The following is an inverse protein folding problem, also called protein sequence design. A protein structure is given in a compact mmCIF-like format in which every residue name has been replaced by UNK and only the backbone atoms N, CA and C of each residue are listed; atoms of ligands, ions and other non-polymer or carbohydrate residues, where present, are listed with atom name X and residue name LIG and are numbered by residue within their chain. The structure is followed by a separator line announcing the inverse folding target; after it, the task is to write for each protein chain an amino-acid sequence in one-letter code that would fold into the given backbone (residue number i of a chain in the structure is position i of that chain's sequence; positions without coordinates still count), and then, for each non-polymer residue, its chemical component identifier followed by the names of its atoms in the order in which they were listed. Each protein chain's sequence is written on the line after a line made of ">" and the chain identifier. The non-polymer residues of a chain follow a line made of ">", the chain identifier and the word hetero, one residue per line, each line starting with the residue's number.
data_IF_101290153079
#
_entry.id   IF_101290153079
#
_cell.length_a   1.000
_cell.length_b   1.000
_cell.length_c   1.000
_cell.angle_alpha   90.00
_cell.angle_beta   90.00
_cell.angle_gamma   90.00
#
_symmetry.space_group_name_H-M   'P 1'
#
loop_
_entity.id
_entity.type
_entity.pdbx_description
1 polymer ?
#
# COMPACT_ATOMS: atom_id res chain seq x y z
N UNK A 1 13.95 14.33 32.66
CA UNK A 1 14.74 14.09 32.19
C UNK A 1 13.93 12.76 31.95
N UNK A 2 13.95 12.56 30.76
CA UNK A 2 13.73 10.80 30.13
C UNK A 2 14.91 9.99 29.60
N UNK A 3 14.96 9.08 29.69
CA UNK A 3 15.61 7.77 29.25
C UNK A 3 14.95 7.04 28.00
N UNK A 4 15.43 6.83 27.08
CA UNK A 4 15.09 5.90 26.17
C UNK A 4 16.01 5.34 25.57
N UNK A 5 15.71 3.92 24.93
CA UNK A 5 16.23 2.80 24.37
C UNK A 5 16.43 3.64 22.49
N UNK A 6 17.42 3.65 22.26
CA UNK A 6 18.06 4.53 20.79
C UNK A 6 17.29 3.64 19.54
N UNK A 7 17.53 2.21 19.73
CA UNK A 7 16.76 1.40 19.08
C UNK A 7 15.12 1.81 18.73
N UNK A 8 14.54 1.59 19.78
CA UNK A 8 13.20 2.05 20.48
C UNK A 8 12.31 3.45 19.37
N UNK A 9 13.45 5.01 19.80
CA UNK A 9 13.32 5.77 19.18
C UNK A 9 13.99 5.90 17.85
N UNK A 10 14.47 5.24 17.31
CA UNK A 10 14.95 5.09 16.09
C UNK A 10 13.73 4.44 15.17
N UNK A 11 13.20 3.14 15.68
CA UNK A 11 12.07 2.65 14.77
C UNK A 11 10.48 3.45 14.42
N UNK A 12 10.45 4.49 15.99
CA UNK A 12 9.64 4.90 15.84
C UNK A 12 10.06 6.44 14.89
N UNK A 13 10.98 7.08 14.69
CA UNK A 13 11.45 8.47 14.26
C UNK A 13 11.33 7.93 12.59
N UNK A 14 11.82 6.29 12.29
CA UNK A 14 11.78 6.33 10.86
C UNK A 14 10.37 5.88 10.12
N UNK A 15 9.19 5.17 11.26
CA UNK A 15 7.74 5.12 10.61
C UNK A 15 7.34 6.74 10.55
N UNK A 16 7.55 7.40 11.39
CA UNK A 16 7.07 8.68 11.33
C UNK A 16 7.38 9.72 10.32
N UNK A 17 8.82 9.56 9.80
CA UNK A 17 9.36 10.19 8.61
C UNK A 17 8.76 9.84 7.36
N UNK A 18 7.84 8.34 7.43
CA UNK A 18 6.87 8.34 5.93
C UNK A 18 5.71 9.11 5.65
N UNK A 19 5.67 9.89 6.79
CA UNK A 19 4.49 10.89 6.20
C UNK A 19 5.19 11.96 5.40
N UNK A 20 6.20 12.46 5.49
CA UNK A 20 6.42 13.68 4.87
C UNK A 20 7.28 13.72 4.06
N UNK A 21 7.71 14.64 3.31
CA UNK A 21 8.65 14.55 2.13
C UNK A 21 9.84 15.06 2.99
N UNK A 22 11.09 14.31 2.75
CA UNK A 22 12.42 14.76 3.56
C UNK A 22 12.87 16.47 3.01
N UNK A 23 12.39 16.69 1.92
CA UNK A 23 13.07 18.18 1.91
C UNK A 23 12.46 19.74 2.49
N UNK A 24 11.23 18.94 3.13
CA UNK A 24 10.34 20.12 3.87
C UNK A 24 10.42 19.81 5.14
N UNK A 25 10.61 21.61 6.29
CA UNK A 25 10.40 21.00 7.16
C UNK A 25 9.06 20.73 7.38
N UNK A 26 9.30 19.62 9.00
CA UNK A 26 7.93 19.46 9.37
C UNK A 26 7.69 19.13 10.86
N UNK A 27 7.29 19.84 11.55
CA UNK A 27 7.19 20.15 12.88
C UNK A 27 6.80 18.30 13.29
N UNK A 28 7.50 17.85 14.54
CA UNK A 28 7.27 16.54 15.07
C UNK A 28 6.82 17.02 16.16
N UNK A 29 6.18 16.59 16.84
CA UNK A 29 5.39 17.18 18.13
C UNK A 29 5.53 16.02 19.21
N UNK A 30 6.02 16.15 20.38
CA UNK A 30 6.45 14.85 21.35
C UNK A 30 5.37 15.45 22.38
N UNK A 31 4.56 14.21 22.84
CA UNK A 31 4.13 14.10 24.21
C UNK A 31 4.64 13.27 25.19
N UNK A 32 5.68 14.18 26.73
CA UNK A 32 6.24 13.15 27.46
C UNK A 32 5.35 12.81 28.53
N UNK A 33 4.74 11.72 28.65
CA UNK A 33 3.89 11.04 29.69
C UNK A 33 4.42 10.53 30.74
N UNK A 34 3.72 10.17 31.81
CA UNK A 34 4.64 9.40 32.57
C UNK A 34 5.45 8.33 32.09
N UNK A 35 5.05 7.22 31.64
CA UNK A 35 5.74 5.63 31.50
C UNK A 35 6.02 6.09 29.67
N UNK A 36 6.02 7.03 28.67
CA UNK A 36 5.39 7.25 27.32
C UNK A 36 5.89 8.33 27.34
N UNK A 37 6.53 8.30 25.62
CA UNK A 37 6.66 9.53 25.04
C UNK A 37 6.08 9.51 23.79
N UNK A 38 4.99 10.02 23.32
CA UNK A 38 4.16 10.19 22.40
C UNK A 38 4.76 10.96 20.77
N UNK A 39 4.94 10.33 19.82
CA UNK A 39 5.28 11.52 18.78
C UNK A 39 3.87 11.57 18.10
N UNK A 40 3.67 13.07 17.29
CA UNK A 40 2.62 12.92 16.22
C UNK A 40 3.59 13.75 15.02
N UNK A 41 3.14 13.71 13.69
CA UNK A 41 3.75 14.49 12.81
C UNK A 41 2.78 14.20 11.78
N UNK A 42 2.22 15.34 11.13
CA UNK A 42 1.25 15.98 10.15
C UNK A 42 2.07 16.17 9.04
N UNK A 43 1.43 15.25 8.08
CA UNK A 43 1.74 15.29 6.06
C UNK A 43 0.74 15.45 5.64
N UNK A 44 1.28 14.83 4.42
CA UNK A 44 0.04 13.91 3.48
C UNK A 44 -0.64 13.08 4.11
N UNK A 45 -0.46 12.31 5.08
CA UNK A 45 -0.92 11.63 5.68
C UNK A 45 -0.47 11.80 7.40
N UNK A 46 -1.12 11.48 8.57
CA UNK A 46 -0.75 11.66 9.59
C UNK A 46 -0.11 10.54 10.56
N UNK A 47 1.14 10.24 11.18
CA UNK A 47 1.78 9.38 12.09
C UNK A 47 1.42 10.06 13.34
N UNK A 48 1.08 8.41 14.46
CA UNK A 48 1.21 8.61 15.47
C UNK A 48 1.82 7.34 16.12
N UNK A 49 2.91 7.70 17.19
CA UNK A 49 3.74 6.38 17.36
C UNK A 49 3.70 6.97 19.25
N UNK A 50 4.40 5.61 19.41
CA UNK A 50 4.63 5.89 21.33
C UNK A 50 5.73 5.03 21.64
N UNK A 51 6.66 4.96 22.02
CA UNK A 51 7.71 4.61 22.66
C UNK A 51 7.99 4.47 24.20
N UNK A 52 8.22 3.60 24.90
CA UNK A 52 8.17 3.46 26.30
C UNK A 52 9.24 4.16 27.17
N UNK A 53 9.39 4.99 28.15
CA UNK A 53 10.31 5.60 28.26
C UNK A 53 10.74 5.76 30.06
N UNK A 54 11.57 5.84 30.33
CA UNK A 54 12.27 6.08 31.89
C UNK A 54 12.37 7.33 32.43
N UNK A 55 11.69 7.91 33.39
CA UNK A 55 11.32 9.76 33.73
C UNK A 55 11.76 9.25 35.18
N UNK A 56 12.56 10.37 34.95
CA UNK A 56 13.73 10.32 36.15
C UNK A 56 13.20 11.30 37.27
N UNK A 57 11.96 12.73 36.51
CA UNK A 57 11.35 13.33 37.35
C UNK A 57 10.34 13.56 38.31
N UNK A 58 10.02 13.95 39.21
CA UNK A 58 8.43 13.37 40.35
C UNK A 58 7.38 14.66 39.35
N UNK A 59 7.15 14.94 37.78
CA UNK A 59 6.08 15.83 37.02
C UNK A 59 5.42 14.50 36.97
N UNK A 60 3.81 15.20 37.23
CA UNK A 60 2.74 14.28 37.03
C UNK A 60 1.99 14.57 35.63
N UNK A 61 2.41 15.76 35.27
CA UNK A 61 1.79 16.35 33.86
C UNK A 61 2.50 16.07 32.84
N UNK A 62 1.60 15.83 31.63
CA UNK A 62 2.32 16.16 30.27
C UNK A 62 3.36 16.75 29.69
N UNK A 63 4.14 16.65 29.43
CA UNK A 63 4.92 17.60 28.57
C UNK A 63 5.11 17.49 27.28
N UNK A 64 4.88 18.67 26.04
CA UNK A 64 4.45 19.20 25.08
C UNK A 64 5.61 19.49 24.03
N UNK A 65 6.33 19.47 23.27
CA UNK A 65 7.39 19.66 22.96
C UNK A 65 7.54 19.65 21.37
N UNK A 66 7.83 20.71 20.50
CA UNK A 66 7.74 20.83 18.96
C UNK A 66 9.17 20.91 18.41
N UNK A 67 9.84 20.25 17.66
CA UNK A 67 11.37 20.18 16.82
C UNK A 67 11.15 19.61 15.29
N UNK A 68 11.88 20.04 14.53
CA UNK A 68 12.41 19.64 13.70
C UNK A 68 12.28 18.23 13.13
N UNK A 69 11.55 17.39 12.57
CA UNK A 69 11.91 16.17 12.46
C UNK A 69 13.25 15.22 12.04
N UNK A 70 13.55 15.74 10.70
CA UNK A 70 14.68 15.60 10.36
C UNK A 70 15.76 15.40 11.17
N UNK A 71 16.24 17.34 11.92
CA UNK A 71 16.98 17.42 12.92
C UNK A 71 17.02 16.54 13.92
N UNK A 72 15.48 15.98 14.62
CA UNK A 72 15.71 15.30 15.88
C UNK A 72 16.07 13.84 15.34
N UNK A 73 15.60 13.06 14.38
CA UNK A 73 16.01 11.92 13.31
C UNK A 73 17.30 11.69 12.96
N UNK A 74 17.98 13.01 12.37
CA UNK A 74 19.52 12.88 12.14
C UNK A 74 20.35 13.30 13.54
N UNK A 75 20.12 13.64 14.62
CA UNK A 75 20.66 13.97 15.81
C UNK A 75 20.88 12.33 16.55
N UNK A 76 19.58 12.05 16.61
CA UNK A 76 18.84 10.53 16.86
C UNK A 76 20.50 9.33 16.63
N UNK A 77 20.31 9.03 15.46
CA UNK A 77 20.73 8.06 14.14
C UNK A 77 22.55 8.50 14.35
N UNK A 78 22.80 9.62 14.63
CA UNK A 78 24.23 10.11 15.15
C UNK A 78 24.93 9.37 16.31
N UNK A 79 24.01 9.50 17.47
CA UNK A 79 24.33 8.63 18.47
C UNK A 79 24.47 7.02 18.65
N UNK A 80 25.68 7.54 19.89
CA UNK A 80 26.61 5.81 19.14
C UNK A 80 26.10 4.66 20.36
N UNK A 81 25.28 5.09 22.16
CA UNK A 81 24.94 4.57 22.78
C UNK A 81 23.84 3.88 22.58
N UNK A 82 23.30 2.32 23.65
CA UNK A 82 22.36 2.31 23.79
C UNK A 82 21.16 2.80 24.34
N UNK A 83 21.35 3.61 25.45
CA UNK A 83 20.47 4.64 25.56
C UNK A 83 20.71 6.20 25.53
N UNK A 84 19.75 6.63 25.49
CA UNK A 84 19.65 8.37 24.54
C UNK A 84 18.97 8.96 25.97
N UNK A 85 19.46 10.10 26.78
CA UNK A 85 18.86 10.80 27.66
C UNK A 85 18.17 11.75 26.63
N UNK A 86 17.06 11.92 26.86
CA UNK A 86 16.13 13.98 26.37
C UNK A 86 16.09 14.46 27.80
N UNK A 87 16.60 15.88 27.43
CA UNK A 87 16.15 16.58 28.54
C UNK A 87 15.64 17.54 27.87
N UNK A 88 13.73 18.06 28.23
CA UNK A 88 13.01 19.30 27.66
C UNK A 88 13.24 20.54 28.71
N UNK A 89 13.56 21.49 28.03
CA UNK A 89 14.02 22.45 28.52
C UNK A 89 12.59 23.90 28.16
N UNK A 90 12.61 25.08 28.50
CA UNK A 90 11.85 25.99 27.91
C UNK A 90 11.79 26.25 26.66
N UNK A 91 12.69 26.00 26.02
CA UNK A 91 13.40 26.81 24.33
C UNK A 91 13.87 26.06 23.64
N UNK A 92 13.78 24.28 24.22
CA UNK A 92 15.01 23.15 23.37
C UNK A 92 14.88 22.07 24.10
N UNK A 93 14.94 20.92 23.13
CA UNK A 93 15.51 19.57 23.18
C UNK A 93 16.56 19.40 23.74
N UNK A 94 17.52 19.03 24.93
CA UNK A 94 18.59 18.21 24.48
C UNK A 94 18.80 16.80 24.62
N UNK A 95 19.35 16.43 23.55
CA UNK A 95 19.39 14.75 23.15
C UNK A 95 21.04 14.84 23.68
N UNK A 96 21.15 13.41 24.56
CA UNK A 96 22.59 13.55 25.76
C UNK A 96 22.80 11.89 25.25
N UNK A 97 24.10 11.50 24.75
CA UNK A 97 23.91 10.24 24.54
C UNK A 97 25.95 9.73 25.17
N UNK A 98 25.81 9.07 26.50
CA UNK A 98 27.32 9.55 26.96
C UNK A 98 27.51 11.05 27.63
N UNK A 99 28.92 10.96 26.77
CA UNK A 99 29.32 12.81 26.80
C UNK A 99 29.36 13.64 25.94
N UNK A 100 28.45 12.77 24.74
CA UNK A 100 27.61 13.88 23.94
C UNK A 100 26.48 14.55 24.41
N UNK A 101 26.72 15.66 23.66
CA UNK A 101 25.03 16.45 23.73
C UNK A 101 24.83 17.47 22.53
N UNK A 102 23.46 16.85 21.97
CA UNK A 102 23.56 17.95 20.87
C UNK A 102 21.61 18.68 21.19
N UNK A 103 21.73 20.01 21.22
CA UNK A 103 20.43 20.94 21.35
C UNK A 103 19.83 21.40 20.30
N UNK A 104 18.66 20.87 20.03
CA UNK A 104 17.57 21.31 19.14
C UNK A 104 16.49 22.19 19.63
N UNK A 105 16.29 23.67 18.73
CA UNK A 105 15.63 24.44 19.31
C UNK A 105 14.10 23.87 18.91
N UNK A 106 13.03 24.18 20.17
CA UNK A 106 11.88 24.02 19.03
C UNK A 106 11.34 24.95 17.95
N UNK A 107 10.55 24.56 17.52
CA UNK A 107 10.15 25.13 16.47
C UNK A 107 8.31 25.87 16.77
N UNK A 108 7.83 27.02 16.44
CA UNK A 108 7.14 27.84 16.75
C UNK A 108 5.91 27.02 16.44
N UNK A 109 5.42 26.28 17.53
CA UNK A 109 3.99 25.34 17.68
C UNK A 109 2.69 26.28 16.85
N UNK A 110 2.41 26.19 16.17
CA UNK A 110 1.03 26.52 15.47
C UNK A 110 0.50 25.23 16.38
N UNK A 111 -1.03 25.91 16.90
CA UNK A 111 -2.14 25.61 18.23
C UNK A 111 -1.95 23.88 17.99
N UNK A 112 -1.58 23.10 18.48
CA UNK A 112 -1.42 21.67 18.70
C UNK A 112 -3.15 21.57 18.67
N UNK A 113 -3.72 21.22 18.20
CA UNK A 113 -5.13 20.83 18.03
C UNK A 113 -5.06 19.72 18.46
N UNK A 114 -4.21 18.52 18.26
CA UNK A 114 -4.32 17.44 18.16
C UNK A 114 -3.71 16.61 19.39
N UNK A 115 -4.13 16.50 20.63
CA UNK A 115 -3.45 16.09 22.03
C UNK A 115 -4.00 14.19 22.21
N UNK A 116 -4.65 14.01 21.03
CA UNK A 116 -5.50 12.69 21.60
C UNK A 116 -5.97 12.26 20.29
N UNK A 117 -5.38 10.68 20.07
CA UNK A 117 -5.74 9.84 19.54
C UNK A 117 -7.25 9.93 18.97
N UNK A 118 -7.77 10.17 17.84
CA UNK A 118 -9.08 9.96 17.58
C UNK A 118 -10.18 8.38 17.87
N UNK A 119 -11.59 8.75 18.20
CA UNK A 119 -11.83 7.64 18.54
C UNK A 119 -12.60 7.09 17.50
N UNK A 120 -12.40 5.81 17.16
CA UNK A 120 -12.92 4.69 16.17
C UNK A 120 -14.47 4.11 16.52
N UNK A 121 -15.17 4.76 15.65
CA UNK A 121 -16.54 4.26 15.33
C UNK A 121 -16.74 2.66 15.04
N UNK A 122 -15.66 1.99 14.05
CA UNK A 122 -15.49 0.86 13.43
C UNK A 122 -14.19 0.64 13.67
N UNK A 123 -14.06 -0.68 14.37
CA UNK A 123 -12.34 -1.60 14.10
C UNK A 123 -12.25 -2.90 13.29
N UNK A 124 -11.68 -3.02 12.33
CA UNK A 124 -11.79 -4.20 11.57
C UNK A 124 -10.09 -4.75 11.46
N UNK A 125 -10.02 -6.12 12.31
CA UNK A 125 -8.93 -6.78 12.17
C UNK A 125 -8.61 -7.23 10.75
N UNK A 126 -7.73 -7.16 10.08
CA UNK A 126 -7.17 -7.58 8.91
C UNK A 126 -6.01 -8.14 8.79
N UNK A 127 -6.03 -9.20 8.17
CA UNK A 127 -5.19 -10.45 8.18
C UNK A 127 -4.07 -10.01 8.07
N UNK A 128 -2.87 -10.75 7.74
CA UNK A 128 -1.07 -10.62 6.98
C UNK A 128 -1.66 -10.40 5.64
N UNK A 129 -2.30 -11.39 5.03
CA UNK A 129 -2.36 -11.20 3.59
C UNK A 129 -3.15 -9.91 3.01
N UNK A 130 -3.70 -9.25 3.95
CA UNK A 130 -4.07 -8.11 3.83
C UNK A 130 -3.17 -7.08 3.20
N UNK A 131 -1.45 -6.79 3.58
CA UNK A 131 -0.34 -6.21 3.18
C UNK A 131 0.15 -6.41 2.58
N UNK A 132 0.18 -7.69 1.89
CA UNK A 132 1.05 -8.76 0.64
C UNK A 132 -0.31 -7.90 -0.70
N UNK A 133 -1.78 -8.30 -0.12
CA UNK A 133 -2.71 -7.80 -1.32
C UNK A 133 -2.38 -6.10 -1.52
N UNK A 134 -2.31 -5.42 -0.66
CA UNK A 134 -1.97 -4.04 -0.55
C UNK A 134 -0.44 -4.04 -1.59
N UNK A 135 0.27 -4.42 -1.26
CA UNK A 135 1.68 -4.21 -2.05
C UNK A 135 1.23 -4.92 -3.82
N UNK A 136 0.78 -5.81 -4.19
CA UNK A 136 0.28 -6.01 -5.42
C UNK A 136 -0.84 -5.06 -5.90
N UNK A 137 -1.97 -4.91 -4.77
CA UNK A 137 -3.07 -3.92 -5.82
C UNK A 137 -2.81 -2.31 -6.21
N UNK A 138 -1.52 -1.68 -5.17
CA UNK A 138 -1.02 -0.05 -5.56
C UNK A 138 -0.30 -0.48 -7.39
N UNK A 139 -0.02 -1.33 -7.84
CA UNK A 139 0.81 -1.29 -9.59
C UNK A 139 -0.56 -1.19 -10.16
N UNK A 140 -1.31 -1.10 -9.92
CA UNK A 140 -3.00 -1.71 -10.78
C UNK A 140 -3.62 0.43 -10.99
N UNK A 141 -3.10 0.95 -9.72
CA UNK A 141 -3.77 2.50 -9.86
C UNK A 141 -3.47 3.44 -10.68
N UNK A 142 -4.58 4.57 -11.05
CA UNK A 142 -3.89 5.23 -12.05
C UNK A 142 -3.07 6.05 -11.84
N UNK A 143 -1.91 6.26 -12.21
CA UNK A 143 -0.81 7.39 -12.19
C UNK A 143 -1.36 9.03 -12.50
N UNK A 144 -2.31 9.22 -13.17
CA UNK A 144 -2.67 10.48 -13.91
C UNK A 144 -3.65 11.15 -12.65
N UNK A 145 -3.76 12.50 -12.53
CA UNK A 145 -4.56 13.17 -11.95
C UNK A 145 -6.09 13.18 -12.17
N UNK A 146 -6.34 13.14 -13.20
CA UNK A 146 -7.36 13.45 -14.19
C UNK A 146 -8.82 12.53 -13.66
N UNK A 147 -8.42 11.05 -13.04
CA UNK A 147 -9.25 10.30 -12.10
C UNK A 147 -8.86 9.73 -10.62
N UNK A 148 -9.33 10.82 -10.26
CA UNK A 148 -8.53 10.88 -8.74
C UNK A 148 -8.97 9.89 -7.75
N UNK A 149 -10.51 9.27 -8.21
CA UNK A 149 -10.69 7.76 -7.75
C UNK A 149 -10.27 6.53 -8.14
N UNK A 150 -9.61 6.62 -8.91
CA UNK A 150 -8.90 5.55 -9.37
C UNK A 150 -7.75 5.39 -9.25
N UNK A 151 -6.82 6.92 -8.56
CA UNK A 151 -5.45 6.40 -8.15
C UNK A 151 -5.78 6.33 -6.33
N UNK A 152 -6.69 5.37 -6.31
CA UNK A 152 -6.96 5.23 -4.68
C UNK A 152 -7.19 3.70 -5.14
N UNK A 153 -6.63 3.12 -4.03
CA UNK A 153 -7.32 1.76 -3.61
C UNK A 153 -8.66 1.56 -3.16
N UNK A 154 -9.47 0.95 -3.63
CA UNK A 154 -10.81 1.08 -3.03
C UNK A 154 -10.78 -0.62 -2.27
N UNK A 155 -11.19 -0.31 -0.65
CA UNK A 155 -11.43 -1.60 0.19
C UNK A 155 -13.28 -1.30 0.37
N UNK A 156 -14.02 -2.25 0.38
CA UNK A 156 -15.20 -2.44 0.25
C UNK A 156 -15.16 -3.72 1.67
N UNK A 157 -16.00 -3.33 2.59
CA UNK A 157 -16.54 -4.51 4.15
C UNK A 157 -17.61 -4.66 4.20
N UNK A 158 -18.03 -5.43 3.79
CA UNK A 158 -19.62 -5.99 3.26
C UNK A 158 -19.70 -7.61 4.32
N UNK A 159 -20.48 -7.59 4.86
CA UNK A 159 -20.94 -9.21 5.38
C UNK A 159 -20.12 -10.30 5.53
N UNK A 160 -19.08 -9.94 6.53
CA UNK A 160 -17.58 -10.27 6.85
C UNK A 160 -16.51 -10.65 5.95
N UNK A 161 -16.45 -10.15 5.00
CA UNK A 161 -15.75 -9.83 3.79
C UNK A 161 -15.38 -8.56 3.74
N UNK A 162 -13.97 -8.63 3.24
CA UNK A 162 -13.06 -7.20 2.93
C UNK A 162 -12.25 -7.78 1.54
N UNK A 163 -13.24 -6.83 0.55
CA UNK A 163 -12.84 -6.66 -0.87
C UNK A 163 -11.72 -5.49 -0.96
N UNK A 164 -10.41 -5.70 -1.78
CA UNK A 164 -9.32 -4.91 -1.83
C UNK A 164 -9.70 -4.70 -3.85
N UNK A 165 -9.30 -3.51 -4.13
CA UNK A 165 -9.77 -3.33 -5.78
C UNK A 165 -8.71 -1.99 -6.05
N UNK A 166 -8.47 -2.16 -7.23
CA UNK A 166 -7.47 -1.31 -7.49
C UNK A 166 -7.55 -1.27 -9.58
N UNK A 167 -7.72 -0.69 -9.93
CA UNK A 167 -7.64 0.08 -11.84
C UNK A 167 -7.06 1.21 -12.03
N UNK A 168 -6.57 0.87 -13.00
CA UNK A 168 -6.01 2.05 -13.95
C UNK A 168 -7.04 2.18 -14.91
N UNK A 169 -8.27 1.65 -15.06
CA UNK A 169 -9.08 1.59 -16.43
C UNK A 169 -8.47 0.64 -17.70
N UNK A 170 -7.54 0.33 -17.98
CA UNK A 170 -6.50 -0.64 -18.55
C UNK A 170 -6.56 -2.34 -17.72
N UNK A 171 -6.31 -2.19 -16.84
CA UNK A 171 -6.27 -3.52 -16.02
C UNK A 171 -6.60 -3.40 -14.67
N UNK A 172 -7.25 -4.47 -13.80
CA UNK A 172 -7.22 -4.27 -12.29
C UNK A 172 -6.87 -5.62 -11.80
N UNK A 173 -6.81 -5.05 -11.01
CA UNK A 173 -6.70 -6.23 -9.31
C UNK A 173 -8.12 -6.35 -8.58
N UNK A 174 -8.12 -7.38 -7.97
CA UNK A 174 -9.35 -7.97 -7.17
C UNK A 174 -8.55 -8.82 -6.15
N UNK A 175 -9.37 -9.41 -4.62
CA UNK A 175 -8.92 -10.11 -3.93
C UNK A 175 -9.86 -10.05 -2.69
N UNK A 176 -10.35 -10.65 -1.64
CA UNK A 176 -11.58 -11.04 -0.98
C UNK A 176 -10.66 -11.49 0.38
N UNK A 177 -11.21 -11.09 1.56
CA UNK A 177 -10.89 -12.02 2.50
C UNK A 177 -12.03 -11.79 3.25
N UNK A 178 -12.17 -13.38 3.79
CA UNK A 178 -13.32 -13.11 4.91
C UNK A 178 -12.30 -12.95 6.44
N UNK A 179 -13.28 -12.01 7.13
CA UNK A 179 -13.47 -11.43 8.59
C UNK A 179 -14.00 -11.00 9.04
N UNK A 180 -14.09 -11.39 10.45
CA UNK A 180 -15.04 -11.32 11.32
C UNK A 180 -15.35 -9.61 11.44
N UNK A 181 -16.48 -9.43 10.96
CA UNK A 181 -17.67 -7.64 11.31
C UNK A 181 -18.78 -8.31 12.35
N UNK A 182 -19.04 -6.87 12.77
CA UNK A 182 -20.21 -7.10 13.03
C UNK A 182 -21.67 -7.30 12.41
N UNK A 183 -22.24 -7.80 12.45
CA UNK A 183 -23.61 -7.78 11.83
C UNK A 183 -24.15 -6.36 11.21
N UNK A 184 -24.02 -5.69 9.80
CA UNK A 184 -24.53 -5.21 9.68
C UNK A 184 -23.51 -4.11 8.84
N UNK A 185 -22.42 -4.47 9.56
CA UNK A 185 -20.76 -3.81 9.01
C UNK A 185 -20.97 -3.70 7.66
N UNK A 186 -21.10 -1.91 7.09
CA UNK A 186 -20.74 -1.65 5.31
C UNK A 186 -19.75 -0.15 5.68
N UNK A 187 -18.96 -0.59 4.51
CA UNK A 187 -18.23 0.54 4.80
C UNK A 187 -17.16 1.05 3.02
N UNK A 188 -17.09 1.68 3.04
CA UNK A 188 -16.17 2.26 1.23
C UNK A 188 -14.79 2.87 1.70
N UNK A 189 -13.76 2.34 1.48
CA UNK A 189 -12.57 3.32 2.25
C UNK A 189 -12.25 3.56 0.42
N UNK A 190 -11.44 4.64 0.64
CA UNK A 190 -10.43 5.11 -0.38
C UNK A 190 -8.96 5.59 -0.09
N UNK A 191 -7.90 5.04 -0.23
CA UNK A 191 -6.56 4.66 0.32
C UNK A 191 -6.16 5.21 -1.01
N UNK A 192 -5.89 6.77 -0.72
CA UNK A 192 -4.74 7.49 -2.40
C UNK A 192 -3.34 6.35 -1.91
N UNK A 193 -2.52 6.45 -3.27
CA UNK A 193 -1.68 5.24 -3.45
C UNK A 193 -0.10 5.60 -2.27
N UNK A 194 0.02 7.13 -2.70
CA UNK A 194 0.96 7.52 -1.82
C UNK A 194 0.68 6.93 0.19
N UNK A 195 -0.46 7.32 0.46
CA UNK A 195 -0.87 6.84 1.78
C UNK A 195 -0.14 4.72 1.82
N UNK A 196 -0.69 4.31 1.03
CA UNK A 196 -0.49 2.99 0.81
C UNK A 196 0.44 2.27 0.79
N UNK A 197 2.02 3.36 0.42
CA UNK A 197 2.88 2.95 0.03
C UNK A 197 3.42 3.26 1.64
N UNK A 198 3.10 4.53 1.99
CA UNK A 198 3.69 4.75 3.42
C UNK A 198 3.17 3.32 4.87
N UNK A 199 1.80 3.05 4.78
CA UNK A 199 1.46 2.09 5.50
C UNK A 199 2.03 0.54 5.08
N UNK A 200 2.44 0.26 3.60
CA UNK A 200 3.20 -0.63 3.37
C UNK A 200 4.83 -0.71 4.44
N UNK A 201 4.85 0.36 3.92
CA UNK A 201 6.44 0.13 5.22
C UNK A 201 6.55 0.38 6.22
N UNK A 202 5.55 0.53 7.04
CA UNK A 202 5.40 0.70 8.00
C UNK A 202 4.72 -0.87 8.57
N UNK A 203 4.05 -1.30 8.14
CA UNK A 203 2.85 -2.95 8.21
C UNK A 203 3.49 -4.14 7.38
N UNK A 204 4.21 -3.86 6.89
CA UNK A 204 4.68 -4.80 5.99
C UNK A 204 4.45 -6.30 6.49
N UNK A 205 4.44 -7.44 6.38
CA UNK A 205 4.09 -8.60 7.10
C UNK A 205 3.29 -8.61 8.74
N UNK A 206 2.76 -7.62 8.49
CA UNK A 206 1.95 -7.70 10.03
C UNK A 206 0.21 -7.71 9.87
N UNK A 207 -0.13 -8.06 11.02
CA UNK A 207 -1.99 -8.11 10.85
C UNK A 207 -2.06 -6.59 11.41
N UNK A 208 -2.90 -6.50 10.91
CA UNK A 208 -2.92 -4.66 10.89
C UNK A 208 -4.99 -4.38 11.12
N UNK A 209 -5.05 -2.93 11.78
CA UNK A 209 -6.80 -2.97 12.03
C UNK A 209 -6.77 -1.68 11.26
N UNK A 210 -7.88 -1.84 10.62
CA UNK A 210 -8.50 -0.60 9.54
C UNK A 210 -9.27 -0.22 10.43
N UNK A 211 -9.64 1.24 10.95
CA UNK A 211 -10.62 1.90 11.93
C UNK A 211 -11.05 3.01 11.15
N UNK A 212 -12.36 3.97 11.14
CA UNK A 212 -13.18 4.75 10.70
C UNK A 212 -13.47 5.36 11.99
N UNK A 213 -12.78 6.69 11.95
CA UNK A 213 -13.17 7.91 13.01
C UNK A 213 -14.61 8.38 12.41
N UNK A 214 -14.96 8.98 12.68
CA UNK A 214 -16.54 10.47 12.72
C UNK A 214 -16.00 11.11 11.78
N UNK A 215 -14.83 11.43 11.69
CA UNK A 215 -14.13 12.53 10.61
C UNK A 215 -13.76 11.70 9.27
N UNK A 216 -14.24 10.41 8.51
CA UNK A 216 -14.12 9.66 7.64
C UNK A 216 -12.41 9.39 7.32
N UNK A 217 -11.78 9.45 8.82
CA UNK A 217 -10.15 8.95 8.25
C UNK A 217 -10.14 7.53 8.81
N UNK A 218 -9.02 7.23 8.03
CA UNK A 218 -8.56 5.65 7.72
C UNK A 218 -7.80 5.68 8.92
N UNK A 219 -7.79 4.75 9.62
CA UNK A 219 -6.83 4.26 10.79
C UNK A 219 -6.57 2.98 10.36
N UNK A 220 -4.82 3.19 10.02
CA UNK A 220 -4.47 1.42 10.31
C UNK A 220 -3.56 1.58 11.43
N UNK A 221 -3.54 0.57 12.09
CA UNK A 221 -2.29 -0.35 13.65
C UNK A 221 -2.25 -1.18 13.13
N UNK A 222 -1.65 -1.60 14.14
CA UNK A 222 -0.95 -3.12 14.04
C UNK A 222 -1.33 -3.45 15.86
N UNK A 223 -1.06 -4.50 15.91
CA UNK A 223 -1.26 -5.12 17.93
C UNK A 223 -0.04 -4.92 18.30
N UNK A 224 1.21 -5.81 16.91
CA UNK A 224 2.89 -5.52 17.83
C UNK A 224 3.15 -3.70 17.84
N UNK A 225 2.75 -2.93 17.42
CA UNK A 225 3.11 -1.85 17.27
C UNK A 225 2.34 -0.55 17.86
N UNK A 226 2.84 0.22 18.83
CA UNK A 226 2.39 1.48 18.85
C UNK A 226 1.89 2.59 17.96
N UNK A 227 2.35 2.21 16.88
CA UNK A 227 1.97 3.35 15.77
C UNK A 227 0.62 2.87 15.24
N UNK A 228 0.18 4.29 14.82
CA UNK A 228 -0.94 4.68 13.64
C UNK A 228 -0.47 5.13 12.92
N UNK A 229 -1.53 5.25 11.69
CA UNK A 229 -1.69 5.91 10.67
C UNK A 229 -3.11 6.47 10.08
N UNK A 230 -3.18 7.87 9.92
CA UNK A 230 -4.28 8.73 10.17
C UNK A 230 -4.47 9.40 8.34
N UNK A 231 -5.56 8.55 7.93
CA UNK A 231 -5.27 9.14 6.05
C UNK A 231 -6.56 10.44 6.24
N UNK A 232 -6.65 11.36 5.84
CA UNK A 232 -7.72 12.13 5.31
C UNK A 232 -8.44 10.87 4.36
N UNK A 233 -9.78 11.14 4.89
CA UNK A 233 -10.98 10.31 4.01
C UNK A 233 -11.28 10.76 2.72
N UNK A 234 -11.07 10.16 1.58
CA UNK A 234 -11.58 10.97 0.30
C UNK A 234 -12.61 10.74 -0.46
N UNK A 235 -13.52 12.04 -0.48
CA UNK A 235 -14.68 11.69 -0.46
C UNK A 235 -15.08 11.55 -1.99
N UNK A 236 -14.23 10.81 -2.87
CA UNK A 236 -14.48 10.43 -3.78
C UNK A 236 -15.57 9.45 -4.17
N UNK A 237 -16.20 9.45 -5.05
CA UNK A 237 -17.07 7.93 -5.20
C UNK A 237 -16.37 6.74 -6.49
N UNK A 238 -15.89 5.82 -5.73
CA UNK A 238 -15.18 4.60 -6.95
C UNK A 238 -16.37 4.14 -8.17
N UNK A 239 -15.93 4.24 -9.31
CA UNK A 239 -16.78 4.15 -10.21
C UNK A 239 -17.70 2.66 -10.10
N UNK A 240 -18.70 2.70 -9.95
CA UNK A 240 -19.47 1.25 -9.75
C UNK A 240 -19.49 0.43 -10.99
N UNK A 241 -18.77 0.70 -12.31
CA UNK A 241 -18.84 0.72 -13.30
C UNK A 241 -17.48 -0.94 -13.37
N UNK A 242 -16.63 -0.76 -12.16
CA UNK A 242 -15.56 -1.86 -12.10
C UNK A 242 -16.29 -2.44 -11.79
N UNK A 243 -17.23 -2.74 -11.32
CA UNK A 243 -17.88 -4.27 -10.18
C UNK A 243 -18.09 -5.36 -11.43
N UNK A 244 -18.90 -4.20 -12.52
CA UNK A 244 -19.46 -5.56 -14.07
C UNK A 244 -18.45 -6.25 -14.30
N UNK A 245 -17.26 -5.40 -14.25
CA UNK A 245 -15.92 -6.38 -14.62
C UNK A 245 -15.58 -7.75 -14.01
N UNK A 246 -16.25 -7.58 -12.63
CA UNK A 246 -15.78 -8.60 -11.78
C UNK A 246 -16.71 -9.35 -11.83
N UNK A 247 -18.16 -9.50 -11.75
CA UNK A 247 -19.13 -10.30 -12.39
C UNK A 247 -19.34 -10.84 -13.09
N UNK A 248 -19.06 -10.47 -14.91
CA UNK A 248 -18.35 -10.84 -16.07
C UNK A 248 -17.35 -11.89 -16.11
N UNK A 249 -17.35 -13.38 -15.38
CA UNK A 249 -15.93 -14.08 -15.64
C UNK A 249 -15.64 -14.57 -17.16
N UNK A 250 -16.67 -14.02 -17.52
CA UNK A 250 -16.19 -14.45 -19.49
C UNK A 250 -16.08 -16.29 -19.26
N UNK A 251 -15.67 -16.42 -20.59
CA UNK A 251 -15.53 -18.22 -20.73
C UNK A 251 -14.34 -18.43 -20.81
N UNK A 252 -14.27 -19.75 -20.57
CA UNK A 252 -13.09 -20.73 -20.29
C UNK A 252 -12.03 -20.42 -21.13
N UNK A 253 -10.53 -19.97 -21.98
CA UNK A 253 -9.58 -19.97 -22.58
C UNK A 253 -9.00 -21.11 -22.85
N UNK A 254 -8.30 -20.66 -21.93
CA UNK A 254 -6.87 -21.29 -21.35
C UNK A 254 -6.01 -21.87 -19.73
N UNK A 255 -5.67 -22.64 -19.64
CA UNK A 255 -4.61 -23.00 -17.80
C UNK A 255 -3.53 -22.66 -18.62
N UNK A 256 -2.68 -21.76 -17.95
CA UNK A 256 -1.26 -21.46 -18.01
C UNK A 256 -0.37 -21.62 -16.48
N UNK A 257 0.99 -22.06 -16.54
CA UNK A 257 1.77 -21.95 -15.94
C UNK A 257 2.36 -20.33 -15.81
N UNK A 258 2.28 -19.54 -14.52
CA UNK A 258 2.56 -18.16 -14.03
C UNK A 258 3.61 -17.98 -15.07
N UNK A 259 4.70 -18.87 -14.59
CA UNK A 259 6.35 -18.55 -14.19
C UNK A 259 7.03 -18.43 -15.57
N UNK A 260 6.26 -19.65 -16.52
CA UNK A 260 6.19 -19.75 -18.00
C UNK A 260 5.77 -18.54 -18.81
N UNK A 261 4.94 -18.10 -18.43
CA UNK A 261 4.22 -16.80 -19.13
C UNK A 261 4.58 -15.66 -19.13
N UNK A 262 5.43 -15.31 -17.74
CA UNK A 262 5.93 -14.21 -17.46
C UNK A 262 7.58 -14.46 -18.13
N UNK A 263 8.46 -15.49 -18.36
CA UNK A 263 9.20 -15.70 -19.25
C UNK A 263 9.13 -15.46 -20.47
N UNK A 264 8.10 -16.21 -21.12
CA UNK A 264 7.91 -15.63 -22.74
C UNK A 264 7.37 -14.21 -23.10
N UNK A 265 6.93 -13.72 -22.42
CA UNK A 265 6.86 -12.03 -22.48
C UNK A 265 7.90 -11.52 -22.17
N UNK A 266 8.62 -11.80 -21.05
CA UNK A 266 9.94 -10.80 -20.68
C UNK A 266 10.95 -11.32 -21.82
N UNK A 267 10.91 -12.87 -22.17
CA UNK A 267 11.72 -13.07 -23.60
C UNK A 267 11.53 -11.83 -25.08
N UNK A 268 10.30 -11.77 -25.57
CA UNK A 268 9.71 -11.37 -26.54
C UNK A 268 9.77 -9.90 -25.80
N UNK A 269 9.69 -9.28 -24.61
CA UNK A 269 10.05 -7.44 -24.43
C UNK A 269 11.26 -7.26 -24.36
N UNK A 270 12.81 -8.31 -24.56
CA UNK A 270 14.11 -7.70 -24.66
C UNK A 270 14.39 -7.60 -26.28
N UNK A 271 13.56 -7.91 -26.70
CA UNK A 271 14.25 -7.22 -28.42
C UNK A 271 12.75 -6.46 -29.09
N UNK A 272 11.73 -6.07 -28.42
CA UNK A 272 10.99 -5.73 -29.05
C UNK A 272 10.73 -4.08 -28.36
N UNK A 273 10.65 -3.02 -28.90
CA UNK A 273 10.05 -1.71 -28.26
C UNK A 273 9.07 -1.38 -28.21
N UNK A 274 8.06 -1.91 -29.00
CA UNK A 274 7.02 -1.62 -29.00
C UNK A 274 5.93 -1.99 -27.47
N UNK A 275 4.83 -1.48 -27.80
CA UNK A 275 3.82 -1.40 -26.54
C UNK A 275 2.54 -2.70 -26.45
N UNK A 276 2.87 -3.49 -27.55
CA UNK A 276 1.73 -3.93 -28.43
C UNK A 276 2.49 -5.39 -28.47
N UNK A 277 1.82 -6.90 -27.88
CA UNK A 277 2.17 -8.53 -28.72
C UNK A 277 0.34 -8.50 -28.41
N UNK A 278 0.81 -9.65 -29.41
CA UNK A 278 -0.39 -10.32 -29.72
C UNK A 278 -0.16 -12.15 -29.38
N UNK A 279 -1.35 -12.02 -28.46
CA UNK A 279 -1.39 -13.46 -27.78
C UNK A 279 -2.61 -14.10 -28.74
N UNK A 280 -2.03 -15.80 -29.33
CA UNK A 280 -2.89 -16.35 -30.71
C UNK A 280 -2.87 -17.58 -30.20
N UNK A 281 -4.01 -18.74 -30.61
CA UNK A 281 -3.90 -20.09 -30.71
C UNK A 281 -3.32 -20.24 -32.42
N UNK A 282 -2.51 -21.45 -32.22
CA UNK A 282 -2.26 -22.59 -33.11
C UNK A 282 -3.01 -23.81 -33.18
N UNK A 283 -2.44 -24.82 -34.29
CA UNK A 283 -2.95 -25.99 -34.14
C UNK A 283 -2.17 -27.11 -32.94
N UNK A 284 -0.92 -26.64 -32.95
CA UNK A 284 0.32 -26.64 -31.56
C UNK A 284 0.32 -26.20 -30.52
N UNK A 285 -0.93 -25.28 -29.81
CA UNK A 285 -1.04 -24.56 -28.96
C UNK A 285 -1.05 -23.11 -29.05
N UNK A 286 -0.68 -22.28 -27.68
CA UNK A 286 -0.24 -20.93 -27.84
C UNK A 286 0.64 -20.23 -28.40
N UNK A 287 0.75 -19.05 -29.27
CA UNK A 287 1.84 -18.41 -29.22
C UNK A 287 1.75 -16.64 -29.41
N UNK A 288 2.81 -16.36 -28.77
CA UNK A 288 2.94 -14.88 -29.07
C UNK A 288 3.95 -14.07 -30.10
N UNK A 289 3.27 -12.71 -30.39
CA UNK A 289 4.42 -11.99 -31.55
C UNK A 289 4.13 -10.49 -30.86
N UNK A 290 5.22 -10.19 -31.26
CA UNK A 290 5.37 -8.30 -30.40
C UNK A 290 5.98 -7.66 -31.56
N UNK A 291 4.90 -6.72 -31.36
CA UNK A 291 5.10 -5.54 -32.40
C UNK A 291 6.64 -4.70 -32.10
N UNK A 292 7.27 -4.13 -33.11
CA UNK A 292 8.44 -3.05 -33.81
C UNK A 292 9.66 -3.81 -33.22
N UNK A 293 9.64 -5.22 -33.26
CA UNK A 293 10.66 -6.07 -33.03
C UNK A 293 11.52 -5.99 -33.99
N UNK A 294 12.83 -5.69 -33.75
CA UNK A 294 14.07 -5.82 -34.16
C UNK A 294 14.29 -6.97 -35.84
N UNK A 295 13.59 -8.20 -35.30
CA UNK A 295 13.59 -9.69 -35.52
C UNK A 295 11.82 -10.08 -35.42
N UNK A 296 11.75 -10.90 -36.24
CA UNK A 296 10.15 -11.59 -36.38
C UNK A 296 10.77 -12.55 -35.31
N UNK A 297 9.58 -12.74 -34.28
CA UNK A 297 9.49 -13.34 -33.09
C UNK A 297 7.96 -13.87 -33.26
N UNK A 298 8.06 -15.50 -33.12
CA UNK A 298 6.76 -16.11 -33.02
C UNK A 298 7.49 -17.26 -31.64
N UNK A 299 6.89 -16.86 -30.45
CA UNK A 299 7.21 -17.47 -29.55
C UNK A 299 5.61 -18.54 -29.04
N UNK A 300 6.71 -19.65 -28.56
CA UNK A 300 5.61 -20.68 -28.31
C UNK A 300 5.41 -20.43 -26.61
N UNK A 301 4.49 -20.48 -26.28
CA UNK A 301 3.82 -20.17 -24.74
C UNK A 301 3.83 -21.78 -23.90
N UNK A 302 4.72 -21.78 -23.50
CA UNK A 302 4.86 -23.25 -22.71
C UNK A 302 3.82 -23.30 -21.92
N UNK A 303 3.71 -24.80 -21.42
CA UNK A 303 2.34 -25.18 -20.38
C UNK A 303 1.21 -24.55 -20.52
N UNK A 304 0.69 -23.68 -21.60
CA UNK A 304 -0.81 -23.47 -21.61
C UNK A 304 -1.18 -24.65 -22.10
N UNK A 305 -2.48 -24.62 -21.13
CA UNK A 305 -3.64 -26.29 -21.28
C UNK A 305 -4.70 -25.88 -21.65
N UNK A 306 -5.62 -26.76 -21.77
CA UNK A 306 -6.99 -26.48 -21.73
C UNK A 306 -7.76 -25.59 -23.05
N UNK A 307 -7.03 -25.68 -23.97
CA UNK A 307 -7.12 -24.23 -24.99
C UNK A 307 -8.20 -24.34 -25.23
N UNK A 308 -9.76 -23.47 -25.18
CA UNK A 308 -10.85 -23.78 -25.14
C UNK A 308 -11.09 -22.95 -26.44
N UNK A 309 -11.67 -21.89 -25.93
CA UNK A 309 -12.41 -20.55 -26.68
C UNK A 309 -11.82 -19.78 -27.42
N UNK A 310 -10.23 -19.55 -26.99
CA UNK A 310 -9.06 -18.39 -27.20
C UNK A 310 -8.78 -18.43 -28.74
N UNK A 311 -9.11 -17.16 -29.68
CA UNK A 311 -8.51 -17.32 -30.82
C UNK A 311 -7.44 -16.17 -31.13
N UNK A 312 -7.33 -15.00 -31.14
CA UNK A 312 -6.30 -13.87 -30.74
C UNK A 312 -6.93 -12.87 -29.78
N UNK A 313 -5.79 -12.24 -29.25
CA UNK A 313 -6.00 -11.13 -28.66
C UNK A 313 -4.74 -10.30 -28.55
N UNK A 314 -4.44 -8.82 -28.77
CA UNK A 314 -3.49 -7.76 -28.44
C UNK A 314 -3.89 -7.42 -27.00
N UNK A 315 -2.17 -6.98 -26.43
CA UNK A 315 -2.20 -6.61 -25.30
C UNK A 315 -1.06 -5.81 -25.17
N UNK A 316 -1.02 -4.79 -24.15
CA UNK A 316 0.29 -4.26 -23.56
C UNK A 316 1.35 -5.19 -22.58
N UNK A 317 2.23 -5.87 -22.91
CA UNK A 317 3.00 -6.75 -22.69
C UNK A 317 3.08 -6.39 -20.82
N UNK A 318 3.38 -5.20 -20.30
CA UNK A 318 3.95 -4.64 -18.82
C UNK A 318 2.49 -4.52 -18.41
N UNK A 319 0.98 -4.29 -18.97
CA UNK A 319 0.09 -4.89 -18.16
C UNK A 319 -0.12 -5.89 -17.82
N UNK A 320 0.18 -7.13 -18.82
CA UNK A 320 0.17 -8.51 -18.85
C UNK A 320 0.99 -8.80 -17.39
N UNK A 321 2.13 -8.64 -17.91
CA UNK A 321 2.88 -8.82 -16.53
C UNK A 321 2.83 -7.91 -15.12
N UNK A 322 2.38 -7.34 -15.03
CA UNK A 322 1.53 -6.54 -13.60
C UNK A 322 0.77 -7.97 -13.07
N UNK A 323 -0.32 -7.93 -13.85
CA UNK A 323 -1.11 -9.10 -14.12
C UNK A 323 -0.86 -10.18 -13.22
N UNK A 324 0.17 -10.62 -14.02
CA UNK A 324 0.74 -12.10 -13.73
C UNK A 324 1.11 -12.06 -12.68
N UNK A 325 2.41 -11.06 -12.26
CA UNK A 325 2.92 -11.27 -10.91
C UNK A 325 1.93 -11.08 -9.81
N UNK A 326 0.90 -10.77 -9.81
CA UNK A 326 -0.08 -10.50 -9.12
C UNK A 326 -0.88 -12.04 -8.61
N UNK A 327 -0.34 -13.15 -9.62
CA UNK A 327 -1.19 -14.23 -9.00
C UNK A 327 -0.65 -15.28 -8.93
N UNK A 328 -0.80 -16.03 -8.35
CA UNK A 328 -0.06 -17.43 -7.99
C UNK A 328 0.54 -18.57 -8.83
N UNK A 329 0.45 -19.45 -8.99
CA UNK A 329 1.50 -20.47 -9.70
C UNK A 329 0.96 -20.76 -10.99
N UNK A 330 -0.30 -21.04 -10.65
CA UNK A 330 -1.37 -22.17 -12.29
C UNK A 330 -2.39 -21.16 -11.86
N UNK A 331 -2.43 -20.27 -13.07
CA UNK A 331 -3.46 -18.98 -13.65
C UNK A 331 -4.81 -19.94 -14.75
N UNK A 332 -5.83 -19.21 -14.44
CA UNK A 332 -7.19 -19.75 -15.21
C UNK A 332 -7.27 -18.67 -16.10
N UNK A 333 -7.46 -18.85 -17.15
CA UNK A 333 -7.38 -17.01 -18.17
C UNK A 333 -9.17 -17.57 -18.79
N UNK A 334 -9.73 -16.57 -18.87
CA UNK A 334 -11.31 -16.79 -19.12
C UNK A 334 -11.08 -15.19 -20.18
N UNK A 335 -11.97 -15.42 -20.93
CA UNK A 335 -12.24 -14.16 -22.04
C UNK A 335 -13.56 -13.66 -22.03
N UNK A 336 -13.49 -12.31 -21.17
CA UNK A 336 -15.57 -11.85 -21.66
C UNK A 336 -15.53 -11.38 -22.58
N UNK A 337 -17.28 -11.33 -22.84
CA UNK A 337 -17.50 -10.87 -23.92
C UNK A 337 -17.60 -11.68 -25.77
N UNK A 338 -17.72 -12.93 -25.04
CA UNK A 338 -17.62 -14.26 -26.04
C UNK A 338 -16.09 -14.14 -26.80
N UNK A 339 -15.08 -13.63 -26.46
CA UNK A 339 -13.85 -13.64 -27.07
C UNK A 339 -13.61 -12.21 -27.59
N UNK A 340 -14.43 -11.51 -27.60
CA UNK A 340 -14.16 -9.78 -27.99
C UNK A 340 -13.59 -8.98 -26.76
N UNK A 341 -14.10 -9.46 -25.28
CA UNK A 341 -13.75 -8.54 -23.79
C UNK A 341 -12.53 -8.74 -23.68
N UNK A 342 -11.81 -8.01 -22.28
CA UNK A 342 -10.84 -8.38 -21.70
C UNK A 342 -10.35 -9.74 -21.02
N UNK A 343 -8.87 -10.13 -21.00
CA UNK A 343 -8.63 -11.29 -20.21
C UNK A 343 -9.12 -11.37 -18.56
N UNK A 344 -10.20 -12.39 -18.41
CA UNK A 344 -9.83 -12.31 -16.88
C UNK A 344 -9.25 -13.58 -16.55
N UNK A 345 -8.45 -13.42 -15.33
CA UNK A 345 -7.01 -14.20 -14.81
C UNK A 345 -7.52 -14.43 -13.29
N UNK A 346 -7.27 -15.30 -12.77
CA UNK A 346 -7.41 -15.95 -11.21
C UNK A 346 -6.49 -16.96 -11.03
N UNK A 347 -6.32 -16.86 -9.42
CA UNK A 347 -5.41 -18.07 -9.04
C UNK A 347 -6.26 -18.76 -7.98
N UNK A 348 -5.93 -19.37 -7.31
CA UNK A 348 -6.33 -20.29 -5.95
C UNK A 348 -6.55 -19.75 -4.51
N UNK A 349 -5.96 -18.38 -4.59
CA UNK A 349 -6.08 -17.63 -3.96
C UNK A 349 -7.17 -16.43 -4.09
N UNK A 350 -8.00 -16.59 -4.05
CA UNK A 350 -8.98 -15.79 -4.46
C UNK A 350 -8.48 -14.17 -5.50
N UNK A 351 -7.93 -14.32 -5.61
CA UNK A 351 -7.12 -12.92 -6.64
C UNK A 351 -7.43 -13.34 -7.92
N UNK A 352 -8.41 -11.68 -8.27
CA UNK A 352 -8.64 -11.66 -9.75
C UNK A 352 -7.99 -10.82 -10.51
N UNK A 353 -7.16 -10.86 -11.76
CA UNK A 353 -6.51 -9.59 -12.71
C UNK A 353 -7.28 -9.91 -13.72
N UNK A 354 -7.71 -8.23 -14.15
CA UNK A 354 -8.50 -8.54 -15.43
C UNK A 354 -7.45 -7.34 -16.25
N UNK A 355 -7.17 -7.50 -17.68
CA UNK A 355 -6.63 -7.03 -18.44
C UNK A 355 -7.35 -6.65 -20.16
N UNK A 356 -7.21 -5.04 -19.98
CA UNK A 356 -8.00 -5.34 -21.65
C UNK A 356 -7.20 -4.94 -22.63
N UNK A 357 -7.72 -5.52 -23.60
CA UNK A 357 -7.56 -5.46 -25.25
C UNK A 357 -6.96 -4.24 -25.63
N UNK A 358 -6.06 -4.00 -26.61
CA UNK A 358 -5.30 -3.07 -27.14
C UNK A 358 -6.65 -3.24 -28.62
N UNK A 359 -7.44 -2.44 -29.11
CA UNK A 359 -8.21 -2.17 -30.03
C UNK A 359 -6.99 -1.77 -31.52
N UNK A 360 -6.97 -2.80 -32.18
CA UNK A 360 -5.85 -2.41 -33.66
C UNK A 360 -6.71 -1.39 -34.53
N UNK A 361 -6.63 -0.58 -34.39
CA UNK A 361 -7.62 0.31 -35.55
C UNK A 361 -6.95 0.28 -36.98
#
# INVERSE_FOLDING_TARGET
>A
MVTITRKALEKSLAGINQSIKRSTPAPLIGVVGKDELSFYQEGYLSVWDTVPINRTDSFTEDIKFSVDSNDFHSVVAAMATEDIDVAINEKSLTVKAGKSSVRIPYQDTYSLGISDLPEFKTVIDLPTEFMTALIKARRFVAKTEDRPSLSCLYVAIRDSRVMLIATDAFRMYSTEFDVPTAEGTSLDILIPERCADSMIKIFAGKAVRLGVTERTHIVMSSDEDTTFILTPGFNEVYPTTVFSFLEDTGQPAFVVDRDKFIEAIRLGSSFSAGDKMTLYRTEDGMRMTFNQSRMDSDLYLEGAEQIESFTEATFNPRFLLDCLQSLDKKIQVRQQNEGNGPLWMSSDDNTVTIVHKIQIQ
#
